data_IF_354903695279
#
_entry.id   IF_354903695279
#
_cell.length_a   1.000
_cell.length_b   1.000
_cell.length_c   1.000
_cell.angle_alpha   90.00
_cell.angle_beta   90.00
_cell.angle_gamma   90.00
#
_symmetry.space_group_name_H-M   'P 1'
#
loop_
_entity.id
_entity.type
_entity.pdbx_description
1 polymer ?
#
# COMPACT_ATOMS: atom_id res chain seq x y z
N UNK A 1 -54.14 -26.32 19.01
CA UNK A 1 -53.27 -25.99 20.45
C UNK A 1 -52.22 -26.25 20.44
N UNK A 2 -51.83 -26.60 19.25
CA UNK A 2 -50.79 -27.18 18.92
C UNK A 2 -49.21 -25.86 17.94
N UNK A 3 -50.29 -24.89 17.45
CA UNK A 3 -49.60 -24.08 16.76
C UNK A 3 -49.18 -22.96 17.89
N UNK A 4 -49.45 -22.72 18.86
CA UNK A 4 -48.91 -21.31 19.55
C UNK A 4 -47.80 -22.10 20.35
N UNK A 5 -47.27 -23.16 20.77
CA UNK A 5 -46.26 -23.86 21.46
C UNK A 5 -44.84 -23.52 20.23
N UNK A 6 -45.44 -24.05 19.30
CA UNK A 6 -44.35 -24.00 17.89
C UNK A 6 -43.92 -22.42 17.34
N UNK A 7 -45.04 -21.36 17.34
CA UNK A 7 -44.34 -20.15 17.08
C UNK A 7 -44.13 -19.84 18.49
N UNK A 8 -43.89 -19.87 19.49
CA UNK A 8 -43.08 -19.35 20.98
C UNK A 8 -41.67 -20.36 21.20
N UNK A 9 -41.64 -21.32 19.82
CA UNK A 9 -40.36 -22.05 19.97
C UNK A 9 -39.39 -21.34 18.80
N UNK A 10 -39.69 -20.74 17.73
CA UNK A 10 -39.54 -20.42 16.76
C UNK A 10 -38.99 -18.83 17.37
N UNK A 11 -40.19 -18.32 18.32
CA UNK A 11 -39.44 -16.74 18.51
C UNK A 11 -38.00 -17.29 19.34
N UNK A 12 -38.75 -18.14 20.38
CA UNK A 12 -37.06 -17.60 21.31
C UNK A 12 -35.86 -18.35 20.48
N UNK A 13 -35.89 -19.39 19.99
CA UNK A 13 -34.74 -19.95 19.22
C UNK A 13 -34.44 -18.67 18.49
N UNK A 14 -34.99 -17.96 17.71
CA UNK A 14 -34.42 -16.53 16.65
C UNK A 14 -34.25 -15.64 17.54
N UNK A 15 -34.41 -14.95 19.05
CA UNK A 15 -34.07 -14.77 20.31
C UNK A 15 -32.36 -15.28 20.68
N UNK A 16 -32.53 -16.02 21.11
CA UNK A 16 -30.69 -16.89 21.26
C UNK A 16 -30.61 -16.61 19.89
N UNK A 17 -30.49 -16.47 18.46
CA UNK A 17 -29.39 -16.79 17.46
C UNK A 17 -29.30 -15.35 17.36
N UNK A 18 -30.05 -14.02 17.47
CA UNK A 18 -29.96 -12.98 17.42
C UNK A 18 -28.91 -12.26 19.14
N UNK A 19 -29.18 -13.21 19.88
CA UNK A 19 -27.72 -12.75 21.06
C UNK A 19 -26.85 -13.28 20.60
N UNK A 20 -26.58 -14.45 20.24
CA UNK A 20 -25.25 -15.37 19.68
C UNK A 20 -24.56 -14.42 18.79
N UNK A 21 -25.36 -14.36 17.81
CA UNK A 21 -24.72 -13.06 17.01
C UNK A 21 -24.09 -11.78 16.87
N UNK A 22 -24.92 -11.05 18.13
CA UNK A 22 -24.39 -9.67 18.59
C UNK A 22 -23.18 -9.62 19.69
N UNK A 23 -23.39 -11.27 20.54
CA UNK A 23 -21.82 -11.39 21.01
C UNK A 23 -20.81 -11.82 20.48
N UNK A 24 -21.21 -12.58 19.25
CA UNK A 24 -20.01 -12.87 17.83
C UNK A 24 -19.43 -11.82 17.41
N UNK A 25 -20.37 -10.64 17.19
CA UNK A 25 -20.38 -9.56 16.64
C UNK A 25 -19.57 -8.58 17.27
N UNK A 26 -19.67 -8.82 19.02
CA UNK A 26 -18.73 -7.70 19.78
C UNK A 26 -17.75 -8.46 19.65
N UNK A 27 -17.15 -9.54 19.62
CA UNK A 27 -15.93 -10.55 19.97
C UNK A 27 -14.94 -9.90 18.55
N UNK A 28 -15.92 -9.97 17.71
CA UNK A 28 -14.57 -9.97 16.21
C UNK A 28 -14.76 -8.48 16.30
N UNK A 29 -15.54 -7.29 16.76
CA UNK A 29 -14.82 -5.79 16.89
C UNK A 29 -14.00 -5.69 17.76
N UNK A 30 -13.81 -6.33 19.08
CA UNK A 30 -12.64 -6.30 20.13
C UNK A 30 -11.64 -7.03 19.55
N UNK A 31 -11.37 -7.84 18.78
CA UNK A 31 -10.53 -8.41 17.92
C UNK A 31 -10.07 -7.68 17.19
N UNK A 32 -10.93 -7.24 15.99
CA UNK A 32 -10.63 -5.72 15.02
C UNK A 32 -10.32 -4.57 15.28
N UNK A 33 -10.70 -4.18 16.69
CA UNK A 33 -10.23 -3.44 17.75
C UNK A 33 -8.60 -3.30 18.16
N UNK A 34 -8.24 -4.51 18.21
CA UNK A 34 -7.09 -5.03 18.98
C UNK A 34 -6.00 -4.86 17.80
N UNK A 35 -5.99 -5.27 16.64
CA UNK A 35 -5.22 -5.28 15.56
C UNK A 35 -5.35 -3.77 15.17
N UNK A 36 -6.05 -2.38 15.86
CA UNK A 36 -6.01 -1.30 15.69
C UNK A 36 -4.43 -0.38 15.82
N UNK A 37 -3.84 -0.95 16.32
CA UNK A 37 -2.51 -0.34 16.77
C UNK A 37 -1.78 -0.02 15.24
N UNK A 38 -1.12 0.74 15.32
CA UNK A 38 -0.17 1.51 13.96
C UNK A 38 0.69 0.33 14.43
N UNK A 39 1.23 -0.40 12.86
CA UNK A 39 1.89 -1.26 12.64
C UNK A 39 3.17 -0.61 13.55
N UNK A 40 3.60 -1.45 14.67
CA UNK A 40 4.93 -1.38 15.09
C UNK A 40 6.07 -1.53 13.85
N UNK A 41 6.35 -0.04 13.60
CA UNK A 41 7.44 -0.17 12.79
C UNK A 41 8.84 -1.40 12.58
N UNK A 42 8.42 -2.10 11.59
CA UNK A 42 9.02 -3.38 11.05
C UNK A 42 10.77 -3.35 11.08
N UNK A 43 11.31 -3.00 12.54
CA UNK A 43 12.49 -2.04 12.01
C UNK A 43 13.42 -2.04 13.85
N UNK A 44 14.66 -2.39 13.82
CA UNK A 44 15.19 -2.25 15.28
C UNK A 44 14.99 -0.63 15.67
N UNK A 45 14.65 -0.36 17.23
CA UNK A 45 14.41 0.55 18.08
C UNK A 45 15.70 1.56 17.73
N UNK A 46 15.47 2.20 17.24
CA UNK A 46 16.77 3.53 17.48
C UNK A 46 16.63 4.42 18.94
N UNK A 47 17.97 3.79 19.58
CA UNK A 47 17.60 4.10 20.85
C UNK A 47 18.86 4.98 21.05
N UNK A 48 20.18 5.18 19.53
CA UNK A 48 21.26 5.98 19.97
C UNK A 48 21.57 7.29 19.61
N UNK A 49 21.45 8.31 20.00
CA UNK A 49 22.04 9.31 19.46
C UNK A 49 23.44 9.79 19.18
N UNK A 50 23.82 10.69 18.38
CA UNK A 50 25.12 11.02 17.68
C UNK A 50 25.13 12.26 17.06
N UNK A 51 25.53 13.55 17.91
CA UNK A 51 25.25 14.86 17.02
C UNK A 51 26.84 14.98 16.65
N UNK A 52 26.65 15.42 15.43
CA UNK A 52 27.47 16.30 14.68
C UNK A 52 27.97 17.89 14.33
N UNK A 53 28.60 18.38 14.50
CA UNK A 53 28.71 20.07 14.29
C UNK A 53 28.99 20.65 12.86
N UNK A 54 28.30 21.50 12.27
CA UNK A 54 28.28 21.69 10.85
C UNK A 54 28.52 23.59 11.50
N UNK A 55 29.33 24.03 10.32
CA UNK A 55 28.94 25.24 9.88
C UNK A 55 27.93 25.54 9.22
N UNK A 56 27.85 26.88 9.43
CA UNK A 56 26.55 27.45 8.64
C UNK A 56 26.15 27.29 7.28
N UNK A 57 27.33 27.34 6.18
CA UNK A 57 27.52 26.77 5.12
C UNK A 57 27.21 25.62 4.95
N UNK A 58 27.96 24.34 5.35
CA UNK A 58 27.24 23.06 5.63
C UNK A 58 26.44 22.34 6.03
N UNK A 59 25.55 23.23 6.77
CA UNK A 59 24.22 23.29 7.23
C UNK A 59 22.79 23.37 6.46
N UNK A 60 23.34 24.84 5.56
CA UNK A 60 22.35 25.15 4.74
C UNK A 60 22.83 23.87 2.90
N UNK A 61 23.90 23.47 2.91
CA UNK A 61 24.29 22.49 1.56
C UNK A 61 23.38 20.95 2.11
N UNK A 62 23.36 20.76 3.28
CA UNK A 62 22.29 19.78 4.24
C UNK A 62 21.01 19.61 3.74
N UNK A 63 20.18 20.79 4.37
CA UNK A 63 19.14 21.04 3.85
C UNK A 63 18.84 21.26 2.63
N UNK A 64 19.46 21.99 1.46
CA UNK A 64 18.93 21.84 0.16
C UNK A 64 19.06 20.41 -0.54
N UNK A 65 20.46 19.63 0.06
CA UNK A 65 19.96 18.37 -0.39
C UNK A 65 18.78 17.14 0.18
N UNK A 66 18.88 17.31 1.10
CA UNK A 66 17.45 16.81 2.02
C UNK A 66 16.21 17.32 1.28
N UNK A 67 16.14 18.38 0.95
CA UNK A 67 14.88 19.06 0.54
C UNK A 67 14.53 18.39 -1.26
N UNK A 68 15.80 18.79 -1.67
CA UNK A 68 15.69 17.51 -3.34
C UNK A 68 15.30 16.34 -3.16
N UNK A 69 15.82 15.50 -1.98
CA UNK A 69 15.56 14.25 -1.88
C UNK A 69 13.77 14.30 -1.18
N UNK A 70 13.40 14.83 -0.56
CA UNK A 70 12.09 14.98 -0.11
C UNK A 70 12.10 14.36 1.89
N UNK A 71 13.08 14.50 2.12
CA UNK A 71 13.72 14.18 3.42
C UNK A 71 14.29 15.20 4.06
N UNK A 72 14.02 14.77 5.42
CA UNK A 72 14.57 15.32 6.48
C UNK A 72 15.85 15.50 6.91
N UNK A 73 16.77 16.91 7.46
CA UNK A 73 18.31 16.42 7.38
C UNK A 73 18.77 15.23 8.03
N UNK A 74 18.30 15.02 9.09
CA UNK A 74 18.40 13.35 9.58
C UNK A 74 18.60 12.47 9.34
N UNK A 75 17.66 12.04 8.26
CA UNK A 75 17.25 10.98 7.79
C UNK A 75 17.88 10.74 6.53
N UNK A 76 18.12 12.35 5.58
CA UNK A 76 19.55 12.55 4.74
C UNK A 76 20.67 12.16 5.30
N UNK A 77 21.28 12.48 5.81
CA UNK A 77 23.30 12.45 6.93
C UNK A 77 22.76 10.66 7.45
N UNK A 78 21.97 10.37 7.88
CA UNK A 78 21.86 8.81 8.25
C UNK A 78 22.04 7.92 6.88
N UNK A 79 20.93 8.57 5.92
CA UNK A 79 20.99 7.03 4.79
C UNK A 79 22.46 7.81 3.78
N UNK A 80 22.98 9.13 3.84
CA UNK A 80 24.44 9.03 3.66
C UNK A 80 25.47 8.28 4.09
N UNK A 81 25.36 7.65 5.60
CA UNK A 81 26.32 7.34 6.19
C UNK A 81 26.10 5.83 6.43
N UNK A 82 24.72 4.84 6.10
CA UNK A 82 24.57 4.04 6.02
C UNK A 82 25.04 3.94 4.37
N UNK A 83 25.40 4.21 3.44
CA UNK A 83 25.08 4.08 1.87
C UNK A 83 23.96 3.48 1.70
N UNK A 84 22.77 4.07 1.79
CA UNK A 84 21.33 4.03 1.58
C UNK A 84 20.91 4.82 0.61
N UNK A 85 20.12 4.10 -0.10
CA UNK A 85 19.84 4.70 -1.68
C UNK A 85 18.86 5.83 -1.16
N UNK A 86 19.29 6.64 -1.74
CA UNK A 86 18.65 8.21 -1.43
C UNK A 86 16.93 7.79 -2.37
N UNK A 87 15.22 8.50 -1.50
CA UNK A 87 14.09 8.24 -1.81
C UNK A 87 14.30 8.98 -3.11
N UNK A 88 13.62 8.42 -4.74
CA UNK A 88 13.57 9.05 -5.82
C UNK A 88 11.90 9.47 -5.90
N UNK A 89 10.93 10.77 -5.53
CA UNK A 89 10.24 11.28 -5.50
C UNK A 89 9.22 10.75 -6.74
N UNK A 90 9.56 11.34 -7.79
CA UNK A 90 9.03 11.12 -9.01
C UNK A 90 9.30 9.58 -9.58
N UNK A 91 9.70 8.89 -9.36
CA UNK A 91 10.35 7.20 -9.51
C UNK A 91 8.85 6.70 -8.80
N UNK A 92 8.91 6.76 -7.55
CA UNK A 92 8.22 6.49 -6.46
C UNK A 92 6.69 6.96 -6.72
N UNK A 93 6.41 8.04 -6.86
CA UNK A 93 4.82 8.32 -7.57
C UNK A 93 4.56 7.18 -8.88
N UNK A 94 5.27 7.90 -9.47
CA UNK A 94 5.13 7.14 -10.97
C UNK A 94 4.64 5.40 -10.50
N UNK A 95 5.29 4.76 -9.88
CA UNK A 95 5.65 3.29 -9.70
C UNK A 95 3.95 3.11 -8.51
N UNK A 96 3.49 4.29 -7.72
CA UNK A 96 2.42 4.14 -6.98
C UNK A 96 0.96 4.46 -7.99
N UNK A 97 1.29 5.51 -8.74
CA UNK A 97 0.04 5.96 -9.99
C UNK A 97 0.21 4.13 -10.81
N UNK A 98 1.40 3.58 -11.77
CA UNK A 98 0.66 2.59 -11.62
C UNK A 98 0.39 1.52 -11.27
N UNK A 99 0.53 1.17 -9.81
CA UNK A 99 0.21 -0.14 -9.27
C UNK A 99 -1.39 0.29 -9.46
N UNK A 100 -1.90 1.98 -9.09
CA UNK A 100 -3.29 1.93 -8.96
C UNK A 100 -4.19 1.72 -10.27
N UNK A 101 -3.29 2.06 -11.03
CA UNK A 101 -4.21 1.91 -12.42
C UNK A 101 -4.20 0.05 -12.70
N UNK A 102 -2.98 -0.37 -12.52
CA UNK A 102 -3.02 -2.29 -12.46
C UNK A 102 -4.28 -2.61 -11.24
N UNK A 103 -3.96 -1.83 -10.38
CA UNK A 103 -5.54 -2.49 -9.82
C UNK A 103 -6.61 -2.57 -9.86
N UNK A 104 -6.84 -1.40 -10.67
CA UNK A 104 -8.17 -0.79 -11.82
C UNK A 104 -8.26 -1.59 -12.89
N UNK A 105 -7.36 -2.34 -13.96
CA UNK A 105 -7.24 -3.11 -14.58
C UNK A 105 -7.58 -4.09 -14.38
N UNK A 106 -7.25 -4.67 -13.40
CA UNK A 106 -6.86 -6.13 -12.66
C UNK A 106 -8.86 -6.01 -12.10
N UNK A 107 -9.64 -5.57 -11.82
CA UNK A 107 -10.69 -5.25 -10.68
C UNK A 107 -11.57 -4.75 -11.95
N UNK A 108 -11.44 -4.25 -13.43
CA UNK A 108 -12.69 -4.21 -14.48
C UNK A 108 -12.39 -5.82 -14.82
N UNK A 109 -11.67 -6.06 -15.18
CA UNK A 109 -11.28 -7.21 -15.94
C UNK A 109 -12.06 -8.63 -14.80
N UNK A 110 -12.14 -8.06 -13.71
CA UNK A 110 -12.62 -9.74 -12.55
C UNK A 110 -14.28 -9.08 -12.47
N UNK A 111 -14.87 -8.09 -13.09
CA UNK A 111 -16.02 -7.67 -12.51
C UNK A 111 -16.94 -8.16 -13.81
N UNK A 112 -16.40 -8.83 -14.84
CA UNK A 112 -17.10 -9.69 -15.83
C UNK A 112 -17.82 -8.35 -17.17
N UNK A 113 -17.30 -7.63 -16.90
CA UNK A 113 -18.32 -6.17 -17.60
C UNK A 113 -18.19 -6.37 -19.26
N UNK A 114 -17.00 -7.06 -19.45
CA UNK A 114 -16.44 -6.97 -20.76
C UNK A 114 -17.22 -8.17 -21.72
N UNK A 115 -17.54 -7.80 -22.62
CA UNK A 115 -17.87 -9.05 -23.88
C UNK A 115 -16.79 -9.56 -24.74
N UNK A 116 -16.63 -10.55 -25.32
CA UNK A 116 -15.19 -11.50 -25.24
C UNK A 116 -14.42 -10.44 -26.76
N UNK A 117 -15.39 -9.44 -27.51
CA UNK A 117 -14.59 -8.53 -28.17
C UNK A 117 -13.94 -7.76 -28.02
N UNK A 118 -14.57 -7.45 -26.60
CA UNK A 118 -14.12 -5.93 -25.61
C UNK A 118 -13.03 -6.71 -24.65
N UNK A 119 -12.81 -7.63 -24.32
CA UNK A 119 -11.64 -8.14 -23.46
C UNK A 119 -10.37 -8.56 -24.35
N UNK A 120 -10.86 -9.13 -25.93
CA UNK A 120 -9.68 -9.12 -26.51
C UNK A 120 -9.36 -8.02 -27.17
N UNK A 121 -10.19 -7.12 -27.74
CA UNK A 121 -9.08 -6.29 -27.88
C UNK A 121 -8.62 -5.19 -26.70
N UNK A 122 -8.83 -5.26 -25.19
CA UNK A 122 -8.31 -4.81 -24.33
C UNK A 122 -6.77 -5.46 -24.12
N UNK A 123 -6.89 -6.81 -23.98
CA UNK A 123 -5.89 -7.57 -23.72
C UNK A 123 -4.58 -7.59 -24.84
N UNK A 124 -4.69 -6.76 -26.19
CA UNK A 124 -4.17 -6.78 -27.21
C UNK A 124 -3.73 -4.99 -26.68
N UNK A 125 -4.42 -4.69 -26.53
CA UNK A 125 -3.84 -2.70 -25.51
C UNK A 125 -2.62 -2.85 -24.71
N UNK A 126 -2.98 -4.37 -23.79
CA UNK A 126 -1.82 -4.33 -22.44
C UNK A 126 -0.92 -4.83 -23.59
N UNK A 127 -0.68 -5.60 -24.27
CA UNK A 127 -0.05 -6.51 -24.44
C UNK A 127 1.42 -5.51 -25.31
N UNK A 128 0.44 -4.49 -26.51
CA UNK A 128 1.26 -3.33 -27.47
C UNK A 128 2.04 -2.72 -26.32
N UNK A 129 1.33 -2.46 -24.67
CA UNK A 129 1.98 -1.25 -23.70
C UNK A 129 3.07 -1.89 -23.06
N UNK A 130 3.14 -3.20 -22.88
CA UNK A 130 3.94 -3.90 -22.41
C UNK A 130 5.07 -4.76 -23.16
N UNK A 131 5.16 -3.86 -24.34
CA UNK A 131 5.96 -4.52 -25.32
C UNK A 131 6.76 -2.81 -25.57
N UNK A 132 5.70 -1.91 -25.22
CA UNK A 132 6.51 -0.44 -25.57
C UNK A 132 7.33 -0.08 -24.51
N UNK A 133 6.89 -0.53 -22.93
CA UNK A 133 7.74 -0.76 -21.40
C UNK A 133 8.80 -1.64 -21.50
N UNK A 134 8.72 -2.71 -22.28
CA UNK A 134 10.08 -3.69 -22.41
C UNK A 134 11.21 -2.92 -23.23
N UNK A 135 11.25 -2.09 -24.40
CA UNK A 135 11.31 -1.98 -25.45
C UNK A 135 12.36 -0.80 -25.02
N UNK A 136 11.47 0.43 -24.04
CA UNK A 136 12.37 1.62 -23.09
C UNK A 136 13.07 1.21 -22.28
N UNK A 137 13.17 -0.24 -21.97
CA UNK A 137 13.87 -0.54 -20.32
C UNK A 137 15.12 -1.46 -20.93
N UNK A 138 14.89 -1.80 -22.35
CA UNK A 138 16.14 -2.24 -22.66
C UNK A 138 17.03 -1.06 -23.68
N UNK A 139 16.49 -0.30 -24.15
CA UNK A 139 16.91 0.95 -24.83
C UNK A 139 17.86 1.89 -23.52
N UNK A 140 17.09 2.14 -22.49
CA UNK A 140 17.31 2.70 -21.16
C UNK A 140 19.08 2.26 -20.26
N UNK A 141 18.49 0.60 -20.73
CA UNK A 141 20.14 -0.10 -20.33
C UNK A 141 21.37 0.26 -20.98
N UNK A 142 21.04 0.45 -22.25
CA UNK A 142 22.06 0.08 -23.35
C UNK A 142 22.70 2.02 -23.17
N UNK A 143 22.12 2.87 -23.05
CA UNK A 143 22.15 4.45 -22.90
C UNK A 143 23.06 4.61 -21.23
N UNK A 144 23.26 3.71 -20.51
CA UNK A 144 23.85 4.21 -19.18
C UNK A 144 24.85 3.80 -19.07
N UNK A 145 25.62 3.09 -20.31
CA UNK A 145 26.77 2.33 -19.98
C UNK A 145 28.05 2.84 -21.39
N UNK A 146 27.39 4.01 -21.64
CA UNK A 146 28.12 5.06 -22.74
C UNK A 146 28.68 6.30 -22.03
#
# INVERSE_FOLDING_TARGET
>A
MEDIFNELEESFLSEIEQEFEAKTLAEKRREWGALGGRPSAIGEKRDIRKSVRYSPTEWEDVEYKAREFGVNPSDYIRRCSLGKRMPDPERNLTLTKSAINFKRLSNALRMGIFNEVERERFLGELEEVIILIKNELKNGNESQIS
#
